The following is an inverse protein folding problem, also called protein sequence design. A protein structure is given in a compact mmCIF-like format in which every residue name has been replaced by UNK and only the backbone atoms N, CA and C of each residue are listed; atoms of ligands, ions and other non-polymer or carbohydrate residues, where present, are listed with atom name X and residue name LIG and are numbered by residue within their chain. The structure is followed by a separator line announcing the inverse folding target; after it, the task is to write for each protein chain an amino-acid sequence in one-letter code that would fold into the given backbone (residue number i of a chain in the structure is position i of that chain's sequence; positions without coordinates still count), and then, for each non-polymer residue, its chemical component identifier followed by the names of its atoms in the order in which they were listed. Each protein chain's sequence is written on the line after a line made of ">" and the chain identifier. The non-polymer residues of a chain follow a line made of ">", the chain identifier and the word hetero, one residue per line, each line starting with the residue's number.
data_IF_437936460967
#
_entry.id   IF_437936460967
#
_cell.length_a   1.000
_cell.length_b   1.000
_cell.length_c   1.000
_cell.angle_alpha   90.00
_cell.angle_beta   90.00
_cell.angle_gamma   90.00
#
_symmetry.space_group_name_H-M   'P 1'
#
loop_
_entity.id
_entity.type
_entity.pdbx_description
1 polymer ?
#
# COMPACT_ATOMS: atom_id res chain seq x y z
N UNK A 1 -7.02 -29.46 -5.88
CA UNK A 1 -8.03 -28.36 -5.52
C UNK A 1 -9.51 -29.25 -4.88
N UNK A 2 -9.73 -28.52 -3.91
CA UNK A 2 -10.72 -29.48 -3.14
C UNK A 2 -12.03 -28.94 -3.06
N UNK A 3 -12.67 -30.34 -3.28
CA UNK A 3 -14.20 -29.85 -4.11
C UNK A 3 -14.54 -28.93 -3.55
N UNK A 4 -14.90 -28.54 -2.48
CA UNK A 4 -16.21 -27.09 -1.68
C UNK A 4 -15.74 -26.31 -2.44
N UNK A 5 -14.79 -25.59 -2.80
CA UNK A 5 -14.35 -24.53 -3.39
C UNK A 5 -15.60 -24.28 -4.57
N UNK A 6 -15.68 -25.22 -4.93
CA UNK A 6 -16.63 -25.11 -6.29
C UNK A 6 -17.89 -24.91 -6.11
N UNK A 7 -18.44 -24.72 -5.00
CA UNK A 7 -19.80 -24.73 -5.09
C UNK A 7 -20.12 -23.27 -3.91
N UNK A 8 -19.06 -22.81 -3.49
CA UNK A 8 -19.78 -21.15 -2.47
C UNK A 8 -18.10 -20.05 -3.46
N UNK A 9 -19.44 -19.17 -2.96
CA UNK A 9 -18.39 -17.88 -3.67
C UNK A 9 -17.36 -17.40 -2.33
N UNK A 10 -16.77 -16.55 -2.41
CA UNK A 10 -15.48 -15.84 -1.24
C UNK A 10 -16.33 -15.48 -0.52
N UNK A 11 -17.97 -15.06 -0.08
CA UNK A 11 -18.51 -14.15 0.09
C UNK A 11 -19.18 -15.42 1.31
N UNK A 12 -19.40 -16.42 0.65
CA UNK A 12 -20.10 -17.30 1.64
C UNK A 12 -18.57 -18.17 1.92
N UNK A 13 -17.39 -18.44 1.47
CA UNK A 13 -16.31 -18.92 2.12
C UNK A 13 -16.03 -18.32 3.67
N UNK A 14 -16.15 -16.75 3.49
CA UNK A 14 -16.35 -15.72 4.79
C UNK A 14 -16.81 -16.10 5.84
N UNK A 15 -18.49 -16.05 5.42
CA UNK A 15 -19.37 -16.51 6.17
C UNK A 15 -19.15 -17.67 6.78
N UNK A 16 -18.87 -18.86 6.21
CA UNK A 16 -18.41 -20.16 6.91
C UNK A 16 -16.83 -20.38 7.76
N UNK A 17 -16.00 -19.62 7.49
CA UNK A 17 -14.75 -19.79 8.41
C UNK A 17 -15.12 -18.69 9.50
N UNK A 18 -16.01 -17.92 9.56
CA UNK A 18 -16.59 -17.30 10.50
C UNK A 18 -17.13 -18.01 11.37
N UNK A 19 -18.31 -18.82 10.99
CA UNK A 19 -19.14 -19.54 11.68
C UNK A 19 -18.38 -20.72 12.00
N UNK A 20 -17.34 -21.37 11.78
CA UNK A 20 -16.00 -22.48 11.88
C UNK A 20 -15.69 -21.82 13.02
N UNK A 21 -14.76 -21.08 12.76
CA UNK A 21 -14.45 -20.43 14.77
C UNK A 21 -14.83 -20.05 15.31
N UNK A 22 -16.56 -19.83 14.91
CA UNK A 22 -17.26 -19.34 16.49
C UNK A 22 -17.73 -20.60 16.79
N UNK A 23 -17.78 -21.59 16.38
CA UNK A 23 -17.83 -23.36 17.09
C UNK A 23 -16.59 -23.53 17.45
N UNK A 24 -15.41 -23.23 16.98
CA UNK A 24 -13.80 -23.97 17.36
C UNK A 24 -12.96 -22.72 17.36
N UNK A 25 -13.18 -22.10 19.07
CA UNK A 25 -12.49 -21.03 19.37
C UNK A 25 -10.96 -21.74 19.58
N UNK A 26 -10.48 -23.02 19.56
CA UNK A 26 -9.08 -23.67 19.74
C UNK A 26 -8.95 -23.49 18.44
N UNK A 27 -9.09 -23.23 17.32
CA UNK A 27 -8.74 -23.10 16.13
C UNK A 27 -8.49 -21.38 15.13
N UNK A 28 -8.81 -20.45 16.38
CA UNK A 28 -8.47 -19.13 16.35
C UNK A 28 -7.06 -18.49 16.21
N UNK A 29 -6.35 -19.48 16.82
CA UNK A 29 -4.54 -19.29 17.14
C UNK A 29 -3.99 -19.70 15.73
N UNK A 30 -4.11 -20.78 15.53
CA UNK A 30 -3.95 -21.48 13.92
C UNK A 30 -4.37 -20.80 12.89
N UNK A 31 -5.33 -19.85 13.16
CA UNK A 31 -5.91 -19.20 11.45
C UNK A 31 -5.15 -18.41 11.91
N UNK A 32 -5.14 -17.63 12.79
CA UNK A 32 -4.50 -16.08 12.54
C UNK A 32 -2.84 -16.25 12.11
N UNK A 33 -2.03 -17.01 12.90
CA UNK A 33 -1.11 -17.59 12.11
C UNK A 33 -1.18 -17.72 10.42
N UNK A 34 -2.34 -18.65 10.41
CA UNK A 34 -1.75 -18.85 8.86
C UNK A 34 -2.21 -17.28 8.11
N UNK A 35 -2.90 -16.82 8.75
CA UNK A 35 -3.84 -15.75 8.07
C UNK A 35 -2.24 -14.88 8.13
N UNK A 36 -2.28 -14.72 9.40
CA UNK A 36 -0.09 -13.70 9.12
C UNK A 36 0.48 -14.28 8.10
N UNK A 37 0.91 -15.82 7.74
CA UNK A 37 1.72 -15.98 6.34
C UNK A 37 1.01 -15.93 5.28
N UNK A 38 -0.14 -15.84 5.36
CA UNK A 38 -0.68 -15.29 3.93
C UNK A 38 -0.85 -13.98 3.52
N UNK A 39 -0.51 -13.22 4.55
CA UNK A 39 -0.37 -11.74 4.82
C UNK A 39 0.94 -11.59 4.12
N UNK A 40 1.88 -12.16 4.13
CA UNK A 40 3.31 -11.74 3.77
C UNK A 40 3.35 -11.26 2.31
N UNK A 41 4.10 -9.90 2.15
CA UNK A 41 4.35 -9.70 1.29
C UNK A 41 5.98 -9.89 1.08
N UNK A 42 5.56 -11.31 -0.40
CA UNK A 42 6.91 -11.88 -0.48
C UNK A 42 8.16 -11.20 -1.03
N UNK A 43 7.72 -9.95 -1.68
CA UNK A 43 8.38 -9.43 -3.08
C UNK A 43 8.22 -7.75 -2.60
N UNK A 44 8.77 -6.80 -1.15
CA UNK A 44 8.64 -5.22 -1.25
C UNK A 44 8.78 -4.47 -2.58
N UNK A 45 9.58 -4.58 -3.09
CA UNK A 45 10.49 -4.23 -3.90
C UNK A 45 9.51 -4.64 -5.37
N UNK A 46 9.11 -5.47 -6.13
CA UNK A 46 8.27 -6.28 -6.86
C UNK A 46 6.59 -4.83 -6.31
N UNK A 47 6.53 -4.80 -5.24
CA UNK A 47 5.05 -4.22 -5.09
C UNK A 47 5.27 -2.57 -5.12
N UNK A 48 6.39 -2.07 -5.08
CA UNK A 48 7.08 -0.86 -5.22
C UNK A 48 6.85 -0.69 -6.56
N UNK A 49 7.70 -1.53 -7.61
CA UNK A 49 8.03 -1.40 -8.74
C UNK A 49 6.30 -0.92 -9.34
N UNK A 50 5.76 -2.20 -8.57
CA UNK A 50 3.36 -2.33 -9.61
C UNK A 50 3.22 -1.07 -9.26
N UNK A 51 3.38 -0.05 -8.27
CA UNK A 51 2.78 1.52 -7.50
C UNK A 51 3.58 1.99 -8.62
N UNK A 52 4.96 1.92 -8.76
CA UNK A 52 5.44 2.82 -9.70
C UNK A 52 5.06 2.97 -11.14
N UNK A 53 4.47 1.85 -11.91
CA UNK A 53 4.25 1.82 -12.51
C UNK A 53 3.54 2.12 -13.00
N UNK A 54 2.28 2.31 -12.02
CA UNK A 54 0.29 2.71 -11.73
C UNK A 54 0.61 4.15 -12.17
N UNK A 55 1.59 4.28 -11.29
CA UNK A 55 1.48 5.94 -11.15
C UNK A 55 2.38 6.77 -12.26
N UNK A 56 3.50 5.94 -13.08
CA UNK A 56 3.57 6.56 -13.99
C UNK A 56 2.69 6.19 -15.75
N UNK A 57 1.43 5.39 -15.28
CA UNK A 57 0.50 5.24 -15.61
C UNK A 57 -0.61 6.44 -16.29
N UNK A 58 -0.68 7.10 -15.17
CA UNK A 58 -1.62 8.41 -15.21
C UNK A 58 -0.73 9.74 -16.29
N UNK A 59 -1.71 10.15 -17.08
CA UNK A 59 -1.48 11.05 -18.01
C UNK A 59 -2.08 12.16 -17.51
N UNK A 60 -1.46 13.04 -18.27
CA UNK A 60 -2.11 14.66 -18.41
C UNK A 60 -2.47 15.15 -19.52
N UNK A 61 -3.71 14.96 -19.83
CA UNK A 61 -4.01 15.83 -21.20
C UNK A 61 -4.39 17.37 -21.18
N UNK A 62 -3.14 18.13 -20.88
CA UNK A 62 -3.32 19.42 -20.81
C UNK A 62 -3.24 20.15 -19.47
N UNK A 63 -3.39 21.66 -18.85
CA UNK A 63 -3.01 21.87 -17.76
C UNK A 63 -3.92 21.19 -16.87
N UNK A 64 -3.36 20.78 -15.82
CA UNK A 64 -3.88 19.47 -15.02
C UNK A 64 -3.67 20.56 -13.25
N UNK A 65 -4.66 21.19 -12.36
CA UNK A 65 -4.39 21.78 -11.24
C UNK A 65 -4.03 20.76 -10.23
N UNK A 66 -3.29 21.07 -9.56
CA UNK A 66 -2.59 20.66 -8.22
C UNK A 66 -3.29 19.78 -7.29
N UNK A 67 -4.57 20.17 -6.87
CA UNK A 67 -5.14 19.25 -6.17
C UNK A 67 -6.00 18.36 -7.42
N UNK A 68 -6.76 18.63 -8.56
CA UNK A 68 -7.03 17.32 -9.08
C UNK A 68 -6.07 16.55 -9.72
N UNK A 69 -4.64 16.93 -9.91
CA UNK A 69 -3.25 16.06 -9.77
C UNK A 69 -3.50 14.68 -8.80
N UNK A 70 -3.05 15.31 -7.64
CA UNK A 70 -3.12 14.72 -6.11
C UNK A 70 -4.43 13.83 -6.03
N UNK A 71 -5.43 14.48 -6.10
CA UNK A 71 -6.72 13.46 -6.01
C UNK A 71 -6.75 12.33 -6.91
N UNK A 72 -6.14 12.18 -8.10
CA UNK A 72 -6.06 11.33 -9.14
C UNK A 72 -4.99 10.54 -8.37
N UNK A 73 -3.43 10.73 -8.03
CA UNK A 73 -2.54 10.47 -7.54
C UNK A 73 -2.89 9.31 -6.49
N UNK A 74 -3.95 10.24 -5.92
CA UNK A 74 -4.74 9.42 -4.10
C UNK A 74 -5.36 8.30 -5.10
N UNK A 75 -6.04 8.29 -5.47
CA UNK A 75 -7.10 7.43 -5.98
C UNK A 75 -6.14 5.91 -6.16
N UNK A 76 -5.00 6.28 -6.87
CA UNK A 76 -4.24 5.28 -7.03
C UNK A 76 -3.46 4.33 -6.09
N UNK A 77 -3.30 5.30 -4.50
CA UNK A 77 -2.54 5.03 -3.66
C UNK A 77 -3.29 4.44 -2.49
N UNK A 78 -5.15 4.79 -2.69
CA UNK A 78 -5.61 4.59 -1.46
C UNK A 78 -6.24 3.17 -1.17
N UNK A 79 -6.42 1.65 -2.45
CA UNK A 79 -6.58 0.83 -2.04
C UNK A 79 -5.46 -0.13 -1.53
N UNK A 80 -4.01 0.86 -1.61
CA UNK A 80 -2.80 0.16 -0.94
C UNK A 80 -2.68 0.54 0.77
N UNK A 81 -3.28 2.12 0.91
CA UNK A 81 -3.44 2.55 2.47
C UNK A 81 -4.94 1.53 2.96
N UNK A 82 -5.66 1.51 2.37
CA UNK A 82 -6.52 0.85 3.09
C UNK A 82 -6.72 -0.27 3.08
N UNK A 83 -5.25 -1.45 2.41
CA UNK A 83 -5.22 -2.85 2.28
C UNK A 83 -4.17 -2.76 4.32
N UNK A 84 -3.37 -1.57 4.06
CA UNK A 84 -2.08 -1.57 5.11
C UNK A 84 -3.10 -1.83 6.51
N UNK A 85 -3.73 -0.26 6.31
CA UNK A 85 -4.94 -0.44 8.18
C UNK A 85 -5.38 -1.57 8.01
N UNK A 86 -6.10 -2.37 7.02
CA UNK A 86 -6.88 -3.51 7.08
C UNK A 86 -5.83 -4.83 7.95
N UNK A 87 -4.48 -4.88 7.47
CA UNK A 87 -3.52 -5.31 7.53
C UNK A 87 -2.74 -5.30 9.52
N UNK A 88 -2.86 -4.33 9.34
CA UNK A 88 -2.44 -3.73 10.87
C UNK A 88 -3.56 -3.96 12.03
N UNK A 89 -4.75 -4.13 11.91
CA UNK A 89 -6.19 -4.24 12.44
C UNK A 89 -5.88 -5.29 12.99
N UNK A 90 -5.41 -6.45 12.06
CA UNK A 90 -5.65 -8.08 12.20
C UNK A 90 -4.38 -8.25 12.39
N UNK A 91 -3.27 -7.38 12.66
CA UNK A 91 -2.32 -7.91 13.30
C UNK A 91 -0.83 -8.28 12.74
N UNK A 92 -0.84 -7.89 11.30
CA UNK A 92 -0.50 -8.28 10.53
C UNK A 92 0.57 -7.02 10.31
N UNK A 93 1.09 -6.50 11.66
CA UNK A 93 2.09 -5.24 11.22
C UNK A 93 2.91 -5.07 10.54
N UNK A 94 3.77 -6.30 10.37
CA UNK A 94 5.07 -6.48 9.52
C UNK A 94 4.74 -5.73 8.07
N UNK A 95 3.28 -7.10 7.51
CA UNK A 95 2.96 -6.77 6.04
C UNK A 95 2.23 -6.08 6.05
N UNK A 96 2.08 -4.89 7.07
CA UNK A 96 1.45 -3.72 7.14
C UNK A 96 2.50 -2.31 6.59
N UNK A 97 3.74 -3.26 7.04
CA UNK A 97 4.91 -2.00 7.14
C UNK A 97 5.12 -1.37 6.05
N UNK A 98 5.83 -3.53 5.09
CA UNK A 98 5.84 -3.41 3.70
C UNK A 98 5.37 -3.03 2.83
N UNK A 99 4.00 -2.86 2.92
CA UNK A 99 3.45 -2.22 2.35
C UNK A 99 3.13 -0.59 2.17
N UNK A 100 3.21 -0.15 3.43
CA UNK A 100 3.82 1.64 3.47
C UNK A 100 5.39 1.79 3.38
N UNK A 101 6.06 1.12 2.93
CA UNK A 101 7.85 1.16 2.30
C UNK A 101 7.32 0.76 0.72
N UNK A 102 6.44 0.18 0.17
CA UNK A 102 6.43 0.00 -0.82
C UNK A 102 5.61 0.97 -2.01
N UNK A 103 4.59 1.70 -0.98
CA UNK A 103 4.03 2.74 -1.35
C UNK A 103 4.94 4.31 -1.28
N UNK A 104 5.80 4.44 -0.07
CA UNK A 104 6.69 5.66 -0.14
C UNK A 104 7.82 5.41 -1.10
N UNK A 105 8.31 4.34 -1.31
CA UNK A 105 9.20 3.69 -2.58
C UNK A 105 8.59 3.58 -3.65
N UNK A 106 7.58 3.50 -4.52
CA UNK A 106 6.88 3.93 -5.40
C UNK A 106 6.46 5.14 -5.73
N UNK A 107 6.41 6.53 -5.23
CA UNK A 107 6.32 7.35 -5.23
C UNK A 107 7.37 8.02 -5.35
N UNK A 108 8.77 7.42 -4.91
CA UNK A 108 10.17 8.03 -5.05
C UNK A 108 10.94 8.02 -6.10
N UNK A 109 10.19 6.57 -6.74
CA UNK A 109 11.08 6.00 -7.98
C UNK A 109 10.31 6.88 -9.28
N UNK A 110 9.01 7.76 -8.97
CA UNK A 110 8.94 8.30 -9.99
C UNK A 110 9.76 9.77 -9.86
N UNK A 111 10.38 9.92 -8.86
CA UNK A 111 11.03 11.71 -8.52
C UNK A 111 12.14 11.81 -9.91
N UNK A 112 12.40 11.47 -10.53
CA UNK A 112 13.44 11.66 -11.72
C UNK A 112 12.78 11.96 -12.97
N UNK A 113 11.59 11.33 -13.27
CA UNK A 113 10.65 10.96 -14.50
C UNK A 113 10.42 12.28 -14.84
N UNK A 114 10.84 12.33 -16.45
CA UNK A 114 10.61 13.37 -17.38
C UNK A 114 10.06 13.91 -18.27
N UNK A 115 9.47 12.59 -18.53
CA UNK A 115 7.92 12.60 -19.74
C UNK A 115 7.13 13.77 -19.18
N UNK A 116 6.89 14.71 -20.50
CA UNK A 116 6.23 15.64 -20.05
C UNK A 116 4.31 15.11 -20.03
N UNK A 117 3.81 13.98 -20.54
CA UNK A 117 2.50 13.99 -20.15
C UNK A 117 2.41 12.99 -19.12
N UNK A 118 3.42 12.73 -17.99
CA UNK A 118 3.28 12.20 -17.05
C UNK A 118 3.01 13.31 -15.87
N UNK A 119 1.26 12.88 -15.04
CA UNK A 119 0.63 13.61 -14.19
C UNK A 119 1.43 14.20 -12.82
N UNK A 120 2.64 13.06 -12.59
CA UNK A 120 3.47 13.60 -11.67
C UNK A 120 4.77 15.09 -12.03
N UNK A 121 5.25 14.57 -13.70
CA UNK A 121 5.89 15.90 -13.93
C UNK A 121 5.07 16.99 -14.23
N UNK A 122 4.04 17.35 -14.47
CA UNK A 122 3.00 17.76 -14.95
C UNK A 122 2.86 18.72 -13.48
N UNK A 123 2.70 18.10 -12.58
CA UNK A 123 2.62 18.46 -10.96
C UNK A 123 3.75 19.32 -10.47
N UNK A 124 5.01 18.99 -11.15
CA UNK A 124 6.01 19.95 -10.75
C UNK A 124 7.38 18.58 -9.94
N UNK A 125 7.61 17.47 -10.80
CA UNK A 125 8.38 16.50 -9.70
C UNK A 125 9.83 17.36 -9.52
N UNK A 126 10.62 17.34 -8.81
CA UNK A 126 10.32 16.06 -7.46
C UNK A 126 9.10 16.71 -6.08
N UNK A 127 9.03 17.84 -6.28
CA UNK A 127 8.22 18.49 -5.12
C UNK A 127 7.10 17.56 -5.20
N UNK A 128 6.63 17.53 -6.19
CA UNK A 128 5.18 16.94 -6.18
C UNK A 128 5.07 15.39 -5.85
N UNK A 129 5.99 14.37 -5.52
CA UNK A 129 6.31 13.30 -5.10
C UNK A 129 6.40 13.64 -3.67
N UNK A 130 7.68 14.48 -3.10
CA UNK A 130 7.66 14.50 -2.15
C UNK A 130 6.39 15.14 -1.32
N UNK A 131 5.50 15.88 -1.68
CA UNK A 131 4.48 16.05 -1.18
C UNK A 131 3.52 15.28 -0.37
N UNK A 132 3.16 14.54 -2.05
CA UNK A 132 1.98 13.18 -1.81
C UNK A 132 2.83 12.36 -0.74
N UNK A 133 3.93 12.08 -0.66
CA UNK A 133 4.88 10.92 0.24
C UNK A 133 4.85 11.75 1.83
N UNK A 134 5.05 12.57 1.77
CA UNK A 134 4.37 13.51 3.38
C UNK A 134 3.23 13.12 3.66
N UNK A 135 1.60 13.16 2.81
CA UNK A 135 0.49 13.19 2.99
C UNK A 135 0.24 11.83 3.36
N UNK A 136 0.96 10.89 2.35
CA UNK A 136 1.04 9.46 2.84
C UNK A 136 1.20 8.95 4.52
N UNK A 137 2.39 9.81 4.40
CA UNK A 137 3.39 9.13 6.10
C UNK A 137 2.43 9.71 6.99
N UNK A 138 1.70 10.91 6.66
CA UNK A 138 0.95 11.19 7.86
C UNK A 138 -0.18 10.38 7.73
N UNK A 139 -0.72 9.64 7.22
CA UNK A 139 -2.02 8.60 7.25
C UNK A 139 -1.20 7.67 7.86
N UNK A 140 -0.02 6.99 7.76
CA UNK A 140 0.33 5.95 7.94
C UNK A 140 1.52 6.05 9.59
N UNK A 141 1.42 7.34 9.94
CA UNK A 141 2.06 7.78 10.87
C UNK A 141 1.37 7.56 12.23
N UNK A 142 0.25 7.67 12.09
CA UNK A 142 -0.66 7.08 13.35
C UNK A 142 -0.66 5.77 14.02
N UNK A 143 -0.71 4.75 12.77
CA UNK A 143 -0.74 3.29 12.92
C UNK A 143 0.46 2.57 13.92
N UNK A 144 1.73 3.62 13.75
CA UNK A 144 3.11 3.35 14.46
C UNK A 144 3.59 2.03 13.85
N UNK A 145 3.64 2.26 12.78
CA UNK A 145 4.39 0.86 11.90
C UNK A 145 5.68 1.23 12.10
N UNK A 146 6.74 -0.17 12.42
CA UNK A 146 8.19 0.27 12.27
C UNK A 146 8.47 0.29 10.55
N UNK A 147 9.21 1.40 10.13
CA UNK A 147 9.93 1.45 8.72
C UNK A 147 10.89 0.74 8.25
N UNK A 148 11.71 0.52 8.67
CA UNK A 148 13.13 0.21 8.92
C UNK A 148 14.02 0.22 7.31
N UNK A 149 13.62 -0.22 6.70
CA UNK A 149 13.99 0.17 5.20
C UNK A 149 13.73 1.47 4.63
N UNK A 150 12.58 1.99 5.29
CA UNK A 150 12.65 3.38 4.39
C UNK A 150 13.96 4.14 4.22
N UNK A 151 14.49 4.21 5.12
CA UNK A 151 16.01 5.12 4.52
C UNK A 151 16.81 4.74 3.71
N UNK A 152 16.80 3.46 3.26
CA UNK A 152 17.67 2.81 2.33
C UNK A 152 16.72 2.61 1.07
N UNK A 153 15.63 2.53 0.87
CA UNK A 153 14.15 2.65 -0.22
C UNK A 153 14.15 4.44 -0.67
N UNK A 154 14.58 5.06 0.16
CA UNK A 154 14.29 6.63 0.15
C UNK A 154 15.38 7.46 0.31
N UNK A 155 16.75 7.67 0.61
CA UNK A 155 17.37 8.25 1.60
C UNK A 155 17.42 9.90 0.92
N UNK A 156 16.34 10.82 0.03
CA UNK A 156 16.36 11.92 -0.02
C UNK A 156 15.33 12.21 1.30
N UNK A 157 15.05 11.36 1.78
CA UNK A 157 13.70 11.86 2.49
C UNK A 157 14.24 12.09 3.92
N UNK A 158 14.84 12.52 4.15
CA UNK A 158 15.07 12.47 5.76
C UNK A 158 13.77 13.23 6.73
N UNK A 159 12.97 13.39 6.38
CA UNK A 159 11.97 14.44 7.02
C UNK A 159 10.89 13.24 7.36
N UNK A 160 11.10 11.79 7.71
CA UNK A 160 10.31 11.19 8.69
C UNK A 160 11.09 10.77 9.62
N UNK A 161 12.31 11.01 9.85
CA UNK A 161 13.27 10.75 10.67
C UNK A 161 12.64 11.69 11.91
N UNK A 162 12.46 13.10 11.37
CA UNK A 162 12.11 14.66 12.71
C UNK A 162 11.25 14.48 13.12
N UNK A 163 10.08 13.51 12.90
CA UNK A 163 8.70 13.59 13.11
C UNK A 163 8.29 12.07 14.35
#
# INVERSE_FOLDING_TARGET
>A
MRPWKRWLSDDECSVLLAELLLRHPELVAEAEEITSTLLVVENEQEFGDEITAKLRALRANGPVSVDAGRGRVLDVLQPYIDDLTRRKERGARRAAADIAIAVLSGLYGCREDTEEDLLLVRMGLPGAADDLARMVYKKVKPLRLSLPSLADECPEWEWYEES
#
